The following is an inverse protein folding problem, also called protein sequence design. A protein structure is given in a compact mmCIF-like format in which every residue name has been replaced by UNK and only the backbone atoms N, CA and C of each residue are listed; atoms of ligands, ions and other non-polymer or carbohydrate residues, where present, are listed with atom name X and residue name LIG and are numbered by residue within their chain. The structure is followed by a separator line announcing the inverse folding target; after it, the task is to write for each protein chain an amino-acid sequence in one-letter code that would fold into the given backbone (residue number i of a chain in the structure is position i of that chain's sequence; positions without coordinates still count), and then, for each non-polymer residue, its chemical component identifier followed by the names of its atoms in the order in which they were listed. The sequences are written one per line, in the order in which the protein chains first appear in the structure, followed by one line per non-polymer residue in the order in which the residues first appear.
data_IF_277169000451
#
_entry.id   IF_277169000451
#
_cell.length_a   1.000
_cell.length_b   1.000
_cell.length_c   1.000
_cell.angle_alpha   90.00
_cell.angle_beta   90.00
_cell.angle_gamma   90.00
#
_symmetry.space_group_name_H-M   'P 1'
#
loop_
_entity.id
_entity.type
_entity.pdbx_description
1 polymer ?
#
# COMPACT_ATOMS: atom_id res chain seq x y z
N UNK A 1 0.04 9.22 -2.89
CA UNK A 1 -0.83 8.29 -3.63
C UNK A 1 -1.31 8.95 -4.60
N UNK A 2 -0.68 8.35 -6.07
CA UNK A 2 -1.33 9.14 -7.24
C UNK A 2 -2.62 8.23 -8.35
N UNK A 3 -3.15 8.37 -8.73
CA UNK A 3 -4.05 7.64 -9.66
C UNK A 3 -4.04 8.65 -11.27
N UNK A 4 -4.14 7.51 -12.15
CA UNK A 4 -4.37 7.90 -13.66
C UNK A 4 -5.71 7.40 -13.96
N UNK A 5 -6.48 8.21 -15.24
CA UNK A 5 -7.64 7.61 -15.96
C UNK A 5 -7.46 6.64 -17.21
N UNK A 6 -7.70 5.62 -17.24
CA UNK A 6 -7.42 4.64 -18.18
C UNK A 6 -8.25 4.54 -19.19
N UNK A 7 -8.29 4.61 -20.13
CA UNK A 7 -9.00 4.36 -21.28
C UNK A 7 -9.36 2.55 -21.80
N UNK A 8 -10.68 2.69 -21.56
CA UNK A 8 -11.14 0.94 -22.00
C UNK A 8 -10.66 -0.18 -22.74
N UNK A 9 -10.14 0.58 -23.55
CA UNK A 9 -9.36 -0.35 -24.50
C UNK A 9 -8.19 -0.45 -24.19
N UNK A 10 -7.47 0.14 -23.24
CA UNK A 10 -6.20 -0.09 -22.59
C UNK A 10 -6.42 -0.71 -21.78
N UNK A 11 -7.45 -0.93 -21.30
CA UNK A 11 -7.12 -1.82 -19.78
C UNK A 11 -7.14 -3.17 -19.88
N UNK A 12 -7.59 -3.88 -20.84
CA UNK A 12 -7.22 -5.43 -21.58
C UNK A 12 -5.74 -5.67 -21.34
N UNK A 13 -4.90 -4.37 -21.96
CA UNK A 13 -3.31 -4.55 -22.09
C UNK A 13 -2.73 -4.54 -20.90
N UNK A 14 -3.10 -3.51 -20.07
CA UNK A 14 -2.43 -3.08 -18.89
C UNK A 14 -3.20 -3.81 -17.65
N UNK A 15 -3.72 -4.42 -17.29
CA UNK A 15 -4.32 -5.48 -16.88
C UNK A 15 -3.81 -7.09 -16.94
N UNK A 16 -3.51 -7.21 -18.34
CA UNK A 16 -1.89 -8.50 -18.46
C UNK A 16 -1.03 -7.80 -18.22
N UNK A 17 -0.76 -6.77 -18.45
CA UNK A 17 0.37 -5.79 -17.85
C UNK A 17 0.67 -5.79 -15.84
N UNK A 18 -0.49 -5.59 -15.61
CA UNK A 18 -0.45 -5.66 -13.96
C UNK A 18 0.50 -6.86 -13.53
N UNK A 19 -0.05 -8.06 -14.62
CA UNK A 19 1.12 -9.32 -13.83
C UNK A 19 2.51 -9.17 -14.71
N UNK A 20 2.83 -8.21 -15.35
CA UNK A 20 4.50 -8.46 -15.77
C UNK A 20 5.21 -7.20 -15.59
N UNK A 21 4.20 -5.88 -14.73
CA UNK A 21 4.87 -5.07 -13.88
C UNK A 21 5.04 -5.47 -12.60
N UNK A 22 5.70 -6.84 -12.48
CA UNK A 22 6.57 -7.72 -11.90
C UNK A 22 8.00 -6.78 -11.65
N UNK A 23 8.68 -6.22 -12.47
CA UNK A 23 10.04 -5.65 -12.83
C UNK A 23 10.01 -3.94 -12.52
N UNK A 24 8.79 -3.69 -12.03
CA UNK A 24 8.66 -2.06 -11.61
C UNK A 24 9.61 -2.19 -10.12
N UNK A 25 10.43 -0.97 -10.03
CA UNK A 25 11.16 -0.66 -8.79
C UNK A 25 9.86 -0.07 -7.70
N UNK A 26 9.04 0.05 -7.99
CA UNK A 26 7.74 0.25 -6.73
C UNK A 26 7.04 -1.11 -6.22
N UNK A 27 7.31 -2.16 -6.81
CA UNK A 27 6.76 -2.86 -6.31
C UNK A 27 7.52 -4.21 -5.43
N UNK A 28 9.27 -3.79 -5.83
CA UNK A 28 10.14 -4.17 -5.25
C UNK A 28 9.67 -4.97 -3.91
N UNK A 29 9.54 -3.92 -2.80
CA UNK A 29 9.78 -4.30 -1.72
C UNK A 29 8.35 -4.90 -1.34
N UNK A 30 6.91 -5.61 -2.04
CA UNK A 30 5.98 -6.16 -1.72
C UNK A 30 6.28 -7.24 -2.34
N UNK A 31 7.32 -7.79 -3.18
CA UNK A 31 8.12 -9.20 -3.78
C UNK A 31 8.84 -9.50 -2.59
N UNK A 32 9.46 -8.70 -2.33
CA UNK A 32 11.08 -9.30 -0.96
C UNK A 32 9.88 -9.53 0.58
N UNK A 33 8.73 -8.87 0.62
CA UNK A 33 7.69 -9.39 1.22
C UNK A 33 7.19 -10.68 1.56
N UNK A 34 7.02 -11.08 -0.31
CA UNK A 34 6.53 -12.06 -0.55
C UNK A 34 7.45 -12.95 -0.49
N UNK A 35 9.05 -12.69 -0.85
CA UNK A 35 9.88 -13.85 -0.41
C UNK A 35 10.27 -14.33 0.88
N UNK A 36 10.62 -13.75 1.89
CA UNK A 36 10.76 -13.45 3.38
C UNK A 36 9.51 -14.49 4.26
N UNK A 37 7.85 -14.70 3.16
CA UNK A 37 7.25 -15.17 3.38
C UNK A 37 7.26 -16.75 3.38
N UNK A 38 7.54 -17.19 2.05
CA UNK A 38 7.78 -18.23 1.40
C UNK A 38 9.31 -18.71 2.54
N UNK A 39 10.07 -17.97 2.66
CA UNK A 39 11.21 -18.58 3.52
C UNK A 39 11.04 -18.44 4.91
N UNK A 40 10.25 -18.22 5.58
CA UNK A 40 9.78 -17.73 7.37
C UNK A 40 10.10 -19.39 7.81
N UNK A 41 9.78 -20.36 6.88
CA UNK A 41 9.22 -21.76 8.08
C UNK A 41 10.90 -22.53 7.42
N UNK A 42 11.68 -22.19 6.62
CA UNK A 42 13.50 -22.47 6.56
C UNK A 42 14.17 -21.44 7.69
N UNK A 43 13.95 -20.55 7.70
CA UNK A 43 14.81 -19.21 8.82
C UNK A 43 13.92 -20.15 9.95
N UNK A 44 13.07 -20.60 10.33
CA UNK A 44 12.42 -21.12 11.77
C UNK A 44 13.48 -22.62 12.47
N UNK A 45 13.50 -23.28 10.90
CA UNK A 45 14.06 -24.55 11.00
C UNK A 45 16.06 -24.43 11.39
N UNK A 46 16.19 -23.24 10.76
CA UNK A 46 17.81 -22.81 11.07
C UNK A 46 17.70 -22.20 12.35
N UNK A 47 16.92 -21.76 13.10
CA UNK A 47 17.07 -21.05 14.08
C UNK A 47 17.16 -22.15 15.07
N UNK A 48 16.09 -23.17 14.92
CA UNK A 48 16.13 -24.24 15.92
C UNK A 48 17.24 -25.03 15.94
N UNK A 49 18.29 -25.20 15.03
CA UNK A 49 19.84 -25.70 14.79
C UNK A 49 21.21 -24.97 14.70
N UNK A 50 20.63 -23.68 14.73
CA UNK A 50 21.40 -22.82 14.96
C UNK A 50 20.94 -21.42 15.53
N UNK A 51 21.09 -20.66 16.30
CA UNK A 51 20.57 -19.52 16.32
C UNK A 51 21.19 -18.29 16.00
N UNK A 52 22.99 -18.23 16.49
CA UNK A 52 23.83 -17.66 15.60
C UNK A 52 23.64 -17.46 13.97
N UNK A 53 23.31 -18.57 13.15
CA UNK A 53 23.34 -18.47 11.94
C UNK A 53 21.81 -17.73 11.40
N UNK A 54 20.96 -17.94 12.22
CA UNK A 54 19.77 -17.89 12.22
C UNK A 54 19.91 -15.92 12.20
N UNK A 55 20.36 -15.47 13.20
CA UNK A 55 20.32 -13.86 13.77
C UNK A 55 21.20 -13.26 12.02
N UNK A 56 22.51 -14.12 12.01
CA UNK A 56 23.11 -13.36 10.91
C UNK A 56 22.48 -13.37 9.56
N UNK A 57 21.19 -14.46 9.36
CA UNK A 57 20.63 -14.03 8.50
C UNK A 57 19.53 -13.16 8.07
N UNK A 58 19.09 -13.08 9.50
CA UNK A 58 18.16 -11.64 9.74
C UNK A 58 18.67 -10.18 9.42
N UNK A 59 19.90 -10.00 10.29
CA UNK A 59 20.87 -9.06 9.50
C UNK A 59 21.04 -8.85 8.10
N UNK A 60 20.96 -9.99 7.68
CA UNK A 60 21.02 -9.66 5.98
C UNK A 60 20.25 -9.42 5.31
N UNK A 61 19.04 -10.34 6.15
CA UNK A 61 17.73 -9.53 5.25
C UNK A 61 17.24 -8.44 5.72
N UNK A 62 17.53 -7.85 6.79
CA UNK A 62 17.28 -6.34 7.46
C UNK A 62 18.14 -5.19 6.29
N UNK A 63 19.36 -5.46 5.88
CA UNK A 63 20.56 -4.77 5.23
C UNK A 63 19.66 -4.54 4.02
N UNK A 64 19.30 -5.99 3.05
CA UNK A 64 18.60 -5.98 2.02
C UNK A 64 17.42 -5.01 1.97
N UNK A 65 16.13 -5.13 2.81
CA UNK A 65 15.30 -4.17 3.26
C UNK A 65 15.47 -2.71 2.83
N UNK A 66 16.71 -2.35 4.05
CA UNK A 66 17.07 -0.92 3.97
C UNK A 66 17.63 -0.52 2.55
N UNK A 67 18.14 -1.34 1.66
CA UNK A 67 18.76 -0.85 0.33
C UNK A 67 17.47 -0.95 -0.87
N UNK A 68 17.05 -1.96 0.11
CA UNK A 68 14.94 -1.31 -0.98
C UNK A 68 14.57 -0.53 -0.65
N UNK A 69 14.62 0.04 0.23
CA UNK A 69 13.85 1.34 1.42
C UNK A 69 14.36 2.40 0.62
N UNK A 70 15.60 2.82 0.71
CA UNK A 70 16.51 3.68 0.42
C UNK A 70 16.75 3.71 -1.48
N UNK A 71 16.37 3.06 -2.02
CA UNK A 71 16.07 2.95 -3.44
C UNK A 71 14.46 3.60 -4.01
N UNK A 72 13.45 2.93 -3.30
CA UNK A 72 12.57 3.57 -3.64
C UNK A 72 12.38 5.14 -3.11
N UNK A 73 13.12 5.24 -1.59
CA UNK A 73 12.74 6.64 -1.58
C UNK A 73 13.64 7.51 -2.50
N UNK A 74 14.45 7.24 -3.22
CA UNK A 74 14.49 8.02 -4.02
C UNK A 74 14.17 7.95 -5.57
N UNK A 75 13.29 6.95 -6.07
CA UNK A 75 12.77 6.98 -6.90
C UNK A 75 10.97 7.45 -7.30
N UNK A 76 10.67 7.71 -6.28
CA UNK A 76 9.15 7.57 -6.22
C UNK A 76 9.07 9.13 -5.68
N UNK A 77 8.23 9.91 -6.86
CA UNK A 77 7.91 11.23 -7.14
C UNK A 77 6.61 11.61 -5.86
N UNK A 78 6.17 9.90 -5.12
CA UNK A 78 4.90 9.98 -4.37
C UNK A 78 5.32 10.65 -2.95
N UNK A 79 6.54 10.47 -3.01
CA UNK A 79 7.26 11.15 -1.82
C UNK A 79 6.87 12.36 -1.85
N UNK A 80 7.24 13.19 -2.65
CA UNK A 80 7.07 14.42 -2.95
C UNK A 80 5.88 15.34 -2.63
N UNK A 81 4.81 14.08 -3.11
CA UNK A 81 3.47 14.86 -2.90
C UNK A 81 2.99 14.67 -1.21
N UNK A 82 2.50 15.96 -0.90
CA UNK A 82 1.95 15.99 0.26
C UNK A 82 0.75 15.08 0.39
N UNK A 83 0.85 14.43 2.01
CA UNK A 83 -0.18 13.57 2.51
C UNK A 83 -1.19 13.63 2.65
N UNK A 84 -2.27 12.80 1.27
CA UNK A 84 -3.68 13.45 1.79
C UNK A 84 -4.35 12.30 2.40
N UNK A 85 -5.70 13.03 3.02
CA UNK A 85 -6.21 11.97 3.82
C UNK A 85 -6.71 11.16 3.25
N UNK A 86 -6.72 9.48 3.80
CA UNK A 86 -7.40 8.52 2.69
C UNK A 86 -8.11 8.02 3.75
N UNK A 87 -9.41 7.55 3.19
CA UNK A 87 -10.02 6.21 3.56
C UNK A 87 -9.48 5.15 2.98
N UNK A 88 -8.90 4.00 3.55
CA UNK A 88 -8.66 2.69 3.09
C UNK A 88 -8.96 1.24 3.67
N UNK A 89 -9.47 0.20 2.45
CA UNK A 89 -9.82 -1.03 3.04
C UNK A 89 -9.03 -2.07 1.81
N UNK A 90 -9.64 -3.24 2.15
CA UNK A 90 -8.89 -4.52 1.04
C UNK A 90 -9.50 -4.31 -0.20
N UNK A 91 -10.56 -3.66 -0.34
CA UNK A 91 -11.56 -3.46 -1.40
C UNK A 91 -11.66 -1.88 -2.26
N UNK A 92 -11.06 -1.40 -1.45
CA UNK A 92 -11.20 0.05 -2.63
C UNK A 92 -10.40 1.37 -1.76
N UNK A 93 -10.68 2.77 -2.14
CA UNK A 93 -9.75 3.78 -1.66
C UNK A 93 -11.22 4.70 -1.68
N UNK A 94 -11.27 5.50 -0.85
CA UNK A 94 -11.49 6.85 -0.85
C UNK A 94 -10.46 8.33 -0.63
N UNK A 95 -10.89 9.33 -1.30
CA UNK A 95 -10.18 10.28 -1.02
C UNK A 95 -11.02 11.69 -1.83
N UNK A 96 -10.26 12.94 -1.04
CA UNK A 96 -10.80 14.51 -1.41
C UNK A 96 -9.92 14.60 -2.73
N UNK A 97 -10.78 15.03 -4.05
CA UNK A 97 -10.18 15.82 -5.18
C UNK A 97 -10.87 17.17 -5.78
N UNK A 98 -10.06 17.84 -6.21
CA UNK A 98 -10.14 18.97 -7.31
C UNK A 98 -11.59 18.87 -7.85
N UNK A 99 -11.19 17.64 -8.33
CA UNK A 99 -11.89 17.42 -10.11
C UNK A 99 -13.17 16.24 -9.67
N UNK A 100 -14.39 16.27 -10.55
CA UNK A 100 -15.41 15.98 -10.47
C UNK A 100 -14.82 14.33 -11.23
N UNK A 101 -15.35 13.46 -11.38
CA UNK A 101 -15.15 11.92 -11.41
C UNK A 101 -16.23 11.25 -11.99
N UNK A 102 -16.87 10.58 -13.52
CA UNK A 102 -17.66 9.90 -13.92
C UNK A 102 -17.81 8.68 -13.22
N UNK A 103 -18.63 8.24 -12.71
CA UNK A 103 -19.20 6.69 -12.38
C UNK A 103 -18.85 5.87 -12.88
N UNK A 104 -18.04 4.79 -13.36
CA UNK A 104 -17.90 3.13 -14.29
C UNK A 104 -16.09 4.04 -14.80
N UNK A 105 -15.82 5.45 -14.27
CA UNK A 105 -14.59 5.43 -14.50
C UNK A 105 -13.12 4.47 -14.44
N UNK A 106 -12.20 4.09 -15.13
CA UNK A 106 -11.53 3.11 -15.26
C UNK A 106 -10.12 4.01 -14.38
N UNK A 107 -9.61 3.52 -13.29
CA UNK A 107 -8.21 4.12 -12.25
C UNK A 107 -7.16 3.16 -12.48
N UNK A 108 -6.05 3.63 -12.82
CA UNK A 108 -4.90 3.04 -11.80
C UNK A 108 -4.31 4.11 -11.06
N UNK A 109 -4.35 2.75 -10.06
CA UNK A 109 -3.74 3.71 -8.41
C UNK A 109 -2.96 3.03 -8.12
N UNK A 110 -1.88 4.17 -7.77
CA UNK A 110 -0.35 3.73 -6.95
C UNK A 110 -0.61 4.58 -5.55
N UNK A 111 -0.21 3.01 -4.94
CA UNK A 111 -0.37 3.09 -3.24
C UNK A 111 0.99 3.00 -3.15
N UNK A 112 1.52 3.82 -2.14
CA UNK A 112 2.83 3.95 -1.32
C UNK A 112 2.54 3.78 0.07
N UNK A 113 2.68 2.66 0.81
CA UNK A 113 2.40 2.22 2.03
C UNK A 113 3.75 2.51 3.22
N UNK A 114 3.53 3.35 3.88
CA UNK A 114 4.95 4.02 5.11
C UNK A 114 4.14 3.69 6.46
N UNK A 115 5.30 3.14 7.12
CA UNK A 115 6.59 3.23 7.00
C UNK A 115 7.36 2.02 6.43
N UNK A 116 6.65 1.11 5.68
CA UNK A 116 6.94 0.09 5.40
C UNK A 116 7.76 -0.43 3.56
N UNK A 117 7.70 1.00 3.05
CA UNK A 117 7.83 1.73 1.84
C UNK A 117 7.06 0.71 0.72
N UNK A 118 5.79 0.07 0.89
CA UNK A 118 5.31 -0.67 0.36
C UNK A 118 4.83 -0.65 -0.66
N UNK A 119 5.03 -0.65 -1.86
CA UNK A 119 4.46 -0.20 -3.31
C UNK A 119 3.25 -1.29 -3.81
N UNK A 120 1.73 -0.60 -4.19
CA UNK A 120 0.61 -1.11 -4.63
C UNK A 120 0.16 -0.77 -6.07
N UNK A 121 0.15 -1.32 -7.26
CA UNK A 121 -0.66 -0.79 -8.17
C UNK A 121 -1.76 -1.55 -8.50
N UNK A 122 -2.91 -1.43 -8.30
CA UNK A 122 -3.75 -1.59 -8.60
C UNK A 122 -4.93 -0.56 -9.67
N UNK A 123 -5.91 -1.96 -10.30
CA UNK A 123 -6.85 -0.71 -11.02
C UNK A 123 -8.16 -0.77 -10.06
N UNK A 124 -8.98 0.25 -10.56
CA UNK A 124 -10.10 0.25 -9.57
C UNK A 124 -11.45 1.19 -10.90
N UNK A 125 -12.09 1.23 -10.04
CA UNK A 125 -13.54 2.00 -10.63
C UNK A 125 -14.34 2.68 -10.09
N UNK A 126 -14.83 4.14 -10.44
CA UNK A 126 -14.80 4.87 -9.67
C UNK A 126 -16.82 4.24 -9.46
N UNK A 127 -16.96 4.48 -8.30
CA UNK A 127 -18.25 4.01 -7.63
C UNK A 127 -19.01 5.34 -6.75
N UNK A 128 -18.37 6.34 -7.13
CA UNK A 128 -18.92 7.17 -6.29
C UNK A 128 -18.29 8.62 -6.16
N UNK A 129 -18.77 9.63 -6.51
CA UNK A 129 -17.77 10.89 -7.06
C UNK A 129 -19.24 12.08 -5.94
N UNK A 130 -19.26 12.16 -4.66
CA UNK A 130 -19.83 13.29 -4.52
C UNK A 130 -19.48 14.75 -3.91
N UNK A 131 -19.77 15.91 -3.80
CA UNK A 131 -19.79 16.92 -3.71
C UNK A 131 -18.83 17.26 -2.27
N UNK A 132 -17.57 17.56 -2.01
CA UNK A 132 -17.12 17.47 -0.87
C UNK A 132 -18.21 18.67 -0.13
N UNK A 133 -17.92 18.58 1.58
CA UNK A 133 -18.60 19.35 2.64
C UNK A 133 -18.17 20.62 2.64
N UNK A 134 -18.91 21.75 2.99
CA UNK A 134 -18.67 23.44 3.52
C UNK A 134 -17.06 22.54 5.00
N UNK A 135 -16.31 23.76 4.45
CA UNK A 135 -14.81 23.26 5.18
C UNK A 135 -14.41 22.14 5.00
N UNK A 136 -14.20 21.33 4.21
CA UNK A 136 -13.54 20.54 3.36
C UNK A 136 -12.39 20.99 2.05
N UNK A 137 -11.04 20.99 2.30
CA UNK A 137 -10.15 20.98 2.05
C UNK A 137 -10.12 20.52 0.18
N UNK A 138 -11.33 19.76 -0.39
CA UNK A 138 -11.29 19.06 -1.52
C UNK A 138 -12.56 19.70 -1.93
N UNK A 139 -12.83 19.34 -3.31
CA UNK A 139 -14.11 19.72 -4.15
C UNK A 139 -14.71 18.51 -4.25
N UNK A 140 -14.35 17.63 -4.15
CA UNK A 140 -15.11 15.95 -4.29
C UNK A 140 -14.55 15.09 -3.76
N UNK A 141 -15.50 13.97 -3.09
CA UNK A 141 -15.45 12.73 -2.21
C UNK A 141 -15.40 11.99 -3.41
N UNK A 142 -14.07 10.96 -4.00
CA UNK A 142 -13.95 9.76 -4.95
C UNK A 142 -14.17 9.31 -4.05
N UNK A 143 -14.81 7.75 -4.73
CA UNK A 143 -14.63 6.76 -4.18
C UNK A 143 -14.26 5.62 -5.16
N UNK A 144 -13.62 4.57 -5.20
CA UNK A 144 -12.97 3.75 -5.80
C UNK A 144 -12.92 2.13 -4.84
N UNK A 145 -13.56 1.35 -6.28
CA UNK A 145 -13.40 -0.23 -5.85
C UNK A 145 -12.17 -0.56 -6.72
N UNK A 146 -11.54 -1.49 -5.65
CA UNK A 146 -10.46 -1.89 -6.53
C UNK A 146 -11.13 -3.66 -7.62
N UNK A 147 -10.76 -3.23 -8.88
CA UNK A 147 -11.30 -4.19 -10.14
C UNK A 147 -10.27 -5.11 -10.35
N UNK A 148 -9.22 -4.54 -9.90
CA UNK A 148 -7.66 -5.83 -10.08
C UNK A 148 -6.50 -5.45 -9.26
N UNK A 149 -5.88 -6.53 -8.41
CA UNK A 149 -5.27 -5.95 -7.33
C UNK A 149 -4.58 -7.14 -7.39
N UNK A 150 -3.25 -7.52 -7.24
CA UNK A 150 -2.21 -9.21 -7.03
C UNK A 150 -2.45 -9.57 -5.80
N UNK A 151 -2.79 -10.88 -5.54
CA UNK A 151 -2.36 -11.32 -4.29
C UNK A 151 -1.55 -10.71 -3.26
N UNK A 152 -0.11 -10.46 -3.62
CA UNK A 152 0.66 -10.31 -2.92
C UNK A 152 0.46 -8.99 -2.49
N UNK A 153 0.25 -7.91 -2.84
CA UNK A 153 -0.23 -6.77 -3.08
C UNK A 153 -1.47 -6.76 -2.26
N UNK A 154 -2.43 -7.39 -2.17
CA UNK A 154 -3.84 -7.54 -1.28
C UNK A 154 -3.28 -8.12 0.18
N UNK A 155 -2.78 -8.90 -0.18
CA UNK A 155 -2.50 -9.38 1.55
C UNK A 155 -0.95 -8.63 2.25
N UNK A 156 -0.43 -7.33 1.27
CA UNK A 156 0.61 -6.60 2.26
C UNK A 156 -0.28 -5.71 2.87
N UNK A 157 -1.92 -5.08 1.34
CA UNK A 157 -2.43 -4.51 2.48
C UNK A 157 -3.20 -4.26 2.93
N UNK A 158 -3.93 -5.57 3.53
CA UNK A 158 -4.59 -6.02 4.60
C UNK A 158 -3.85 -5.96 5.70
N UNK A 159 -2.55 -7.02 5.59
CA UNK A 159 -1.38 -6.94 6.69
C UNK A 159 -1.26 -5.27 7.29
N UNK A 160 -0.97 -4.17 6.25
CA UNK A 160 -0.69 -3.00 6.76
C UNK A 160 -1.99 -2.22 7.25
N UNK A 161 -2.81 -2.18 7.03
CA UNK A 161 -4.58 -1.91 8.08
C UNK A 161 -4.51 -2.32 8.93
N UNK A 162 -4.04 -3.91 9.16
CA UNK A 162 -4.71 -4.55 10.11
C UNK A 162 -3.35 -3.79 11.77
N UNK A 163 -2.38 -3.77 10.89
CA UNK A 163 -0.99 -2.39 11.73
C UNK A 163 -1.91 -1.45 12.21
N UNK A 164 -2.43 -0.84 11.12
CA UNK A 164 -2.61 0.71 11.77
C UNK A 164 -3.68 0.35 12.60
N UNK A 165 -4.62 -0.23 12.55
CA UNK A 165 -6.13 -0.14 13.58
C UNK A 165 -5.52 -1.00 14.77
N UNK A 166 -4.37 -1.92 14.68
CA UNK A 166 -3.72 -1.94 16.01
C UNK A 166 -2.97 -1.13 16.98
N UNK A 167 -2.70 -0.51 15.96
CA UNK A 167 -1.78 0.87 16.68
C UNK A 167 -2.70 1.88 17.30
N UNK A 168 -3.52 2.34 16.22
CA UNK A 168 -4.43 2.54 16.96
C UNK A 168 -5.06 2.88 17.85
N UNK A 169 -5.52 1.73 18.12
CA UNK A 169 -6.21 1.34 19.28
C UNK A 169 -5.41 1.29 20.59
N UNK A 170 -3.94 0.97 20.36
CA UNK A 170 -3.08 1.29 21.88
C UNK A 170 -3.35 2.73 21.87
N UNK A 171 -3.09 3.66 20.55
CA UNK A 171 -2.87 4.64 20.95
C UNK A 171 -4.14 5.60 22.08
N UNK A 172 -5.21 5.22 21.37
CA UNK A 172 -6.80 5.73 22.53
C UNK A 172 -6.70 5.16 23.65
N UNK A 173 -5.80 3.90 24.07
CA UNK A 173 -6.07 3.12 25.64
C UNK A 173 -4.85 4.50 26.14
N UNK A 174 -3.69 4.77 26.03
CA UNK A 174 -2.54 5.11 26.43
C UNK A 174 -3.28 6.54 26.84
N UNK A 175 -4.26 7.67 25.37
CA UNK A 175 -4.73 8.77 25.50
C UNK A 175 -5.29 8.70 26.64
N UNK A 176 -6.67 7.71 26.99
CA UNK A 176 -7.39 7.52 27.92
C UNK A 176 -6.66 7.45 29.71
N UNK A 177 -6.25 6.45 29.66
CA UNK A 177 -5.45 6.15 31.10
C UNK A 177 -4.41 7.57 31.07
N UNK A 178 -4.01 8.52 30.39
CA UNK A 178 -3.53 9.80 30.99
C UNK A 178 -4.64 11.12 31.08
N UNK A 179 -5.72 10.80 30.70
CA UNK A 179 -6.75 11.86 30.84
C UNK A 179 -7.36 11.49 31.96
N UNK A 180 -7.42 10.26 33.00
CA UNK A 180 -7.99 9.76 34.10
C UNK A 180 -6.91 9.67 35.09
N UNK A 181 -5.85 9.87 34.83
CA UNK A 181 -4.69 10.19 35.97
C UNK A 181 -3.97 11.96 36.36
#
# INVERSE_FOLDING_TARGET
MSYRVVQQGELQGQMRELGQHVDSSFTVMTRMQAIDRHLSAALHRIELRDPDVADYLRALDEKIELLGQSFLAEETELLEQPAKPISLSAGGISFGTSESMEIGALLEVKLLLLPSFTGIITFGEVVGCDAGEANQDYAFLLRISFSSIRDSDRDALIRHILRLQSRMLRERRESRERAEG
#
